data_IF_506382024691
#
_entry.id   IF_506382024691
#
_cell.length_a   1.000
_cell.length_b   1.000
_cell.length_c   1.000
_cell.angle_alpha   90.00
_cell.angle_beta   90.00
_cell.angle_gamma   90.00
#
_symmetry.space_group_name_H-M   'P 1'
#
loop_
_entity.id
_entity.type
_entity.pdbx_description
1 polymer ?
#
# COMPACT_ATOMS: atom_id res chain seq x y z
N UNK A 1 42.34 38.11 45.86
CA UNK A 1 43.08 36.91 45.97
C UNK A 1 43.08 36.22 47.38
N UNK A 2 42.00 35.33 46.73
CA UNK A 2 41.64 34.66 45.08
C UNK A 2 40.54 34.00 45.45
N UNK A 3 39.83 34.61 44.41
CA UNK A 3 38.20 33.89 43.76
C UNK A 3 38.38 32.34 44.08
N UNK A 4 36.72 31.68 44.21
CA UNK A 4 36.69 30.46 44.18
C UNK A 4 36.12 30.28 43.00
N UNK A 5 35.84 29.35 42.24
CA UNK A 5 35.52 29.12 40.84
C UNK A 5 34.27 28.21 41.45
N UNK A 6 33.05 28.90 40.47
CA UNK A 6 31.60 28.24 40.42
C UNK A 6 31.62 27.66 39.24
N UNK A 7 31.76 25.79 39.85
CA UNK A 7 31.33 24.93 39.01
C UNK A 7 29.96 24.96 38.22
N UNK A 8 29.75 25.50 36.93
CA UNK A 8 28.53 25.08 35.99
C UNK A 8 28.72 24.19 35.39
N UNK A 9 28.30 23.08 35.45
CA UNK A 9 27.81 21.81 34.92
C UNK A 9 27.08 22.19 33.87
N UNK A 10 26.92 22.12 32.79
CA UNK A 10 26.25 22.24 31.33
C UNK A 10 25.77 20.87 31.22
N UNK A 11 24.47 20.74 31.36
CA UNK A 11 24.14 19.36 30.56
C UNK A 11 24.05 19.69 29.14
N UNK A 12 24.47 18.53 28.57
CA UNK A 12 24.25 18.47 26.84
C UNK A 12 23.05 18.20 26.63
N UNK A 13 21.81 18.82 25.91
CA UNK A 13 20.89 18.82 25.21
C UNK A 13 20.97 18.05 24.08
N UNK A 14 20.95 16.32 23.97
CA UNK A 14 20.49 15.72 22.87
C UNK A 14 19.24 15.46 22.96
N UNK A 15 18.59 15.94 22.09
CA UNK A 15 17.53 16.26 21.14
C UNK A 15 18.26 15.74 20.39
N UNK A 16 18.15 14.69 19.87
CA UNK A 16 18.77 13.83 18.35
C UNK A 16 17.25 13.49 18.02
N UNK A 17 16.97 14.68 17.22
CA UNK A 17 15.52 14.78 15.99
C UNK A 17 15.59 13.78 14.90
N UNK A 18 15.58 12.21 15.26
CA UNK A 18 15.77 11.60 14.08
C UNK A 18 14.78 12.08 12.72
N UNK A 19 15.40 13.11 12.43
CA UNK A 19 14.34 13.37 10.82
C UNK A 19 14.55 11.73 9.67
N UNK A 20 13.57 11.05 9.81
CA UNK A 20 13.55 9.91 9.09
C UNK A 20 13.08 10.18 7.64
N UNK A 21 14.33 10.34 7.47
CA UNK A 21 14.03 10.50 5.40
C UNK A 21 12.98 9.66 4.73
N UNK A 22 12.42 10.91 4.07
CA UNK A 22 11.58 10.34 3.30
C UNK A 22 12.37 9.71 1.88
N UNK A 23 12.36 8.08 2.24
CA UNK A 23 12.87 7.71 0.76
C UNK A 23 12.42 8.09 -0.60
N UNK A 24 13.70 7.88 -1.96
CA UNK A 24 12.94 8.29 -2.78
C UNK A 24 12.20 7.62 -3.58
N UNK A 25 11.59 7.59 -4.96
CA UNK A 25 10.86 6.83 -5.58
C UNK A 25 11.73 5.46 -5.67
N UNK A 26 13.16 5.68 -6.32
CA UNK A 26 13.78 4.78 -6.90
C UNK A 26 14.06 3.58 -5.99
N UNK A 27 14.02 4.53 -4.62
CA UNK A 27 14.33 3.39 -3.12
C UNK A 27 13.17 2.39 -2.81
N UNK A 28 12.06 2.89 -3.13
CA UNK A 28 10.45 2.14 -3.14
C UNK A 28 10.73 1.11 -4.32
N UNK A 29 10.71 1.72 -5.55
CA UNK A 29 10.51 0.83 -6.62
C UNK A 29 11.70 -0.12 -5.94
N UNK A 30 13.46 -0.26 -5.70
CA UNK A 30 14.11 -1.60 -5.67
C UNK A 30 14.18 -1.80 -4.74
N UNK A 31 13.55 -1.30 -3.53
CA UNK A 31 12.81 -2.26 -2.11
C UNK A 31 11.85 -3.36 -2.63
N UNK A 32 10.95 -2.67 -3.80
CA UNK A 32 9.81 -3.54 -3.96
C UNK A 32 9.85 -4.73 -4.97
N UNK A 33 9.97 -4.43 -5.91
CA UNK A 33 10.21 -5.06 -7.36
C UNK A 33 12.19 -5.78 -6.93
N UNK A 34 13.52 -5.63 -6.96
CA UNK A 34 14.61 -6.26 -7.08
C UNK A 34 14.79 -6.65 -5.72
N UNK A 35 14.57 -6.02 -4.49
CA UNK A 35 15.32 -6.84 -3.45
C UNK A 35 13.91 -7.94 -2.60
N UNK A 36 12.91 -7.59 -2.63
CA UNK A 36 11.81 -8.28 -2.47
C UNK A 36 11.58 -9.95 -3.51
N UNK A 37 11.21 -10.68 -2.76
CA UNK A 37 10.71 -11.97 -3.83
C UNK A 37 9.15 -12.03 -4.30
N UNK A 38 8.61 -12.55 -5.20
CA UNK A 38 7.42 -12.49 -5.44
C UNK A 38 6.28 -13.16 -4.14
N UNK A 39 6.94 -14.29 -3.66
CA UNK A 39 6.19 -14.58 -2.54
C UNK A 39 6.25 -13.57 -1.32
N UNK A 40 7.21 -12.49 -0.91
CA UNK A 40 6.95 -11.70 0.14
C UNK A 40 5.92 -10.57 -0.21
N UNK A 41 6.09 -10.56 -1.27
CA UNK A 41 4.60 -9.13 -1.98
C UNK A 41 3.49 -9.73 -0.89
N UNK A 42 3.29 -11.19 -1.25
CA UNK A 42 1.41 -11.97 -0.94
C UNK A 42 1.65 -12.66 0.64
N UNK A 43 2.76 -12.73 1.35
CA UNK A 43 3.41 -13.33 2.32
C UNK A 43 2.48 -12.01 3.57
N UNK A 44 1.79 -13.01 4.86
CA UNK A 44 1.79 -11.92 6.12
C UNK A 44 3.11 -12.67 7.08
N UNK A 45 4.27 -11.58 6.99
CA UNK A 45 6.03 -11.52 7.63
C UNK A 45 6.07 -10.52 8.66
N UNK A 46 5.88 -10.64 9.85
CA UNK A 46 5.80 -9.60 10.95
C UNK A 46 7.15 -9.22 10.83
N UNK A 47 8.32 -9.48 10.39
CA UNK A 47 10.11 -9.38 9.95
C UNK A 47 9.69 -8.20 9.12
N UNK A 48 9.29 -8.86 8.30
CA UNK A 48 8.78 -7.85 6.74
C UNK A 48 8.31 -6.54 7.12
N UNK A 49 6.74 -6.32 7.35
CA UNK A 49 6.15 -5.66 8.16
C UNK A 49 7.03 -4.59 9.24
N UNK A 50 7.68 -5.07 9.70
CA UNK A 50 8.73 -4.31 10.83
C UNK A 50 9.91 -3.38 10.27
N UNK A 51 10.10 -4.28 8.84
CA UNK A 51 11.44 -3.96 8.34
C UNK A 51 10.80 -2.58 7.26
N UNK A 52 9.77 -2.89 6.44
CA UNK A 52 8.81 -1.79 5.49
C UNK A 52 8.80 -0.58 6.49
N UNK A 53 7.64 -0.83 7.86
CA UNK A 53 8.17 0.21 9.12
C UNK A 53 8.87 1.45 9.04
N UNK A 54 10.17 0.44 9.47
CA UNK A 54 10.82 1.58 9.84
C UNK A 54 12.15 2.08 8.61
N UNK A 55 11.84 1.63 7.49
CA UNK A 55 12.34 2.26 5.98
C UNK A 55 11.45 3.11 5.71
N UNK A 56 10.30 2.85 5.27
CA UNK A 56 9.02 3.40 4.62
C UNK A 56 8.48 4.26 5.41
N UNK A 57 7.81 3.83 6.65
CA UNK A 57 6.87 4.13 7.30
C UNK A 57 6.97 6.46 7.52
N UNK A 58 7.73 6.57 7.26
CA UNK A 58 7.94 7.98 7.09
C UNK A 58 6.83 8.10 5.78
N UNK A 59 7.67 7.87 4.68
CA UNK A 59 7.36 8.30 3.47
C UNK A 59 5.61 7.78 3.06
N UNK A 60 5.47 6.70 3.66
CA UNK A 60 4.15 6.73 3.88
C UNK A 60 3.00 7.48 4.67
N UNK A 61 3.55 7.73 5.75
CA UNK A 61 2.94 9.55 6.37
C UNK A 61 2.95 10.68 5.32
N UNK A 62 3.94 10.71 4.78
CA UNK A 62 4.13 11.94 3.90
C UNK A 62 3.55 11.68 2.85
N UNK A 63 2.78 10.44 2.38
CA UNK A 63 2.11 10.42 0.99
C UNK A 63 0.97 9.74 1.30
N UNK A 64 1.12 10.08 2.66
CA UNK A 64 -0.82 9.62 3.21
C UNK A 64 -1.25 11.43 3.45
N UNK A 65 -0.66 12.25 3.36
CA UNK A 65 -0.66 14.05 3.33
C UNK A 65 -0.55 14.31 2.04
N UNK A 66 -0.27 13.87 1.14
CA UNK A 66 -0.22 14.11 -0.06
C UNK A 66 0.94 15.12 -0.65
N UNK A 67 2.14 14.97 0.30
CA UNK A 67 3.33 15.43 0.57
C UNK A 67 4.34 15.48 -0.90
N UNK A 68 4.14 14.25 -1.45
CA UNK A 68 4.74 13.42 -2.39
C UNK A 68 4.14 13.51 -4.24
N UNK A 69 3.49 14.67 -4.22
CA UNK A 69 2.90 15.11 -5.11
C UNK A 69 3.55 15.25 -6.24
N UNK A 70 5.07 15.63 -5.82
CA UNK A 70 6.20 16.06 -6.82
C UNK A 70 6.69 14.74 -7.79
N UNK A 71 6.29 13.35 -7.06
CA UNK A 71 6.43 11.93 -7.62
C UNK A 71 5.64 12.08 -8.61
N UNK A 72 4.54 12.03 -8.94
CA UNK A 72 3.59 12.09 -9.84
C UNK A 72 4.11 12.61 -11.31
N UNK A 73 4.71 13.58 -11.44
CA UNK A 73 5.41 14.22 -12.60
C UNK A 73 6.27 12.68 -13.70
N UNK A 74 6.38 11.62 -13.32
CA UNK A 74 6.88 10.55 -13.83
C UNK A 74 6.16 9.41 -13.29
N UNK A 75 6.17 8.04 -14.45
CA UNK A 75 5.21 6.79 -14.29
C UNK A 75 5.95 6.11 -12.87
N UNK A 76 7.35 6.05 -12.85
CA UNK A 76 7.94 5.67 -11.81
C UNK A 76 7.75 6.05 -10.56
N UNK A 77 7.57 7.41 -10.76
CA UNK A 77 7.39 8.19 -9.27
C UNK A 77 5.86 7.85 -8.85
N UNK A 78 4.86 7.80 -9.60
CA UNK A 78 3.68 7.71 -9.48
C UNK A 78 3.54 6.32 -8.81
N UNK A 79 4.11 5.46 -9.29
CA UNK A 79 4.38 3.69 -9.37
C UNK A 79 4.65 3.39 -7.94
N UNK A 80 5.58 4.11 -7.42
CA UNK A 80 5.96 4.07 -6.29
C UNK A 80 4.64 4.88 -4.92
N UNK A 81 4.38 5.77 -5.60
CA UNK A 81 3.87 6.65 -4.65
C UNK A 81 2.22 5.67 -4.33
N UNK A 82 1.85 4.84 -5.14
CA UNK A 82 1.09 3.78 -5.43
C UNK A 82 1.71 2.84 -4.67
N UNK A 83 2.45 2.40 -4.45
CA UNK A 83 3.07 0.75 -3.77
C UNK A 83 3.23 1.41 -2.13
N UNK A 84 3.40 2.31 -2.13
CA UNK A 84 3.27 3.06 -0.67
C UNK A 84 2.00 3.04 -0.39
N UNK A 85 1.46 3.84 -0.93
CA UNK A 85 -0.21 3.78 -0.68
C UNK A 85 -1.16 2.71 -0.34
N UNK A 86 -0.74 1.73 -1.29
CA UNK A 86 -1.72 0.31 -1.27
C UNK A 86 -0.99 -0.73 -0.92
N UNK A 87 0.32 -0.95 -0.81
CA UNK A 87 1.12 -2.01 -0.39
C UNK A 87 1.95 -1.79 1.01
N UNK A 88 2.33 -0.57 1.05
CA UNK A 88 3.14 -0.23 2.64
C UNK A 88 2.17 -0.40 3.47
N UNK A 89 1.12 0.57 3.48
CA UNK A 89 -0.18 0.85 3.90
C UNK A 89 -0.75 -0.45 4.67
N UNK A 90 -0.69 -1.74 3.95
CA UNK A 90 -1.24 -2.96 4.41
C UNK A 90 -0.14 -3.77 5.23
N UNK A 91 1.08 -3.71 5.31
CA UNK A 91 1.84 -4.00 6.01
C UNK A 91 2.23 -3.36 7.40
N UNK A 92 2.26 -2.28 6.87
CA UNK A 92 2.94 -0.82 8.43
C UNK A 92 1.43 -1.07 8.91
N UNK A 93 0.38 -1.29 8.62
CA UNK A 93 -0.75 -0.49 9.46
C UNK A 93 -2.01 -2.15 9.79
N UNK A 94 -0.74 -3.46 9.69
CA UNK A 94 -1.56 -4.26 9.76
C UNK A 94 -3.26 -4.83 10.81
N UNK A 95 -3.85 -5.58 10.30
CA UNK A 95 -5.17 -5.38 11.33
C UNK A 95 -5.88 -4.33 11.77
N UNK A 96 -5.23 -3.51 11.30
CA UNK A 96 -6.02 -1.79 11.55
C UNK A 96 -6.65 -1.63 10.43
N UNK A 97 -7.81 -0.19 10.67
CA UNK A 97 -8.62 0.71 9.67
C UNK A 97 -7.67 1.24 8.61
N UNK A 98 -6.20 1.59 9.32
CA UNK A 98 -5.31 2.70 8.91
C UNK A 98 -4.96 1.95 7.14
N UNK A 99 -4.97 -0.04 7.18
CA UNK A 99 -4.45 -0.89 6.23
C UNK A 99 -5.16 -0.07 4.72
N UNK A 100 -6.43 0.23 5.14
CA UNK A 100 -7.14 0.29 3.89
C UNK A 100 -7.58 1.92 3.44
N UNK A 101 -6.80 2.93 4.57
CA UNK A 101 -6.76 4.19 4.71
C UNK A 101 -6.70 4.86 3.47
N UNK A 102 -5.96 4.92 3.25
CA UNK A 102 -5.64 5.26 1.51
C UNK A 102 -5.72 4.66 0.28
N UNK A 103 -6.55 3.54 0.25
CA UNK A 103 -7.01 2.75 -1.26
C UNK A 103 -7.86 3.69 -1.90
N UNK A 104 -8.60 5.09 -1.63
CA UNK A 104 -8.54 5.50 -2.50
C UNK A 104 -8.07 6.53 -3.49
N UNK A 105 -6.82 7.08 -2.82
CA UNK A 105 -6.11 7.87 -3.17
C UNK A 105 -4.91 6.60 -4.14
N UNK A 106 -4.84 5.86 -3.88
CA UNK A 106 -4.30 5.11 -4.29
C UNK A 106 -4.79 4.47 -5.78
N UNK A 107 -6.14 4.22 -5.76
CA UNK A 107 -6.48 4.68 -6.99
C UNK A 107 -6.95 5.48 -7.88
N UNK A 108 -7.38 6.61 -7.11
CA UNK A 108 -6.93 7.89 -8.29
C UNK A 108 -5.71 8.33 -8.85
N UNK A 109 -4.54 7.60 -8.25
CA UNK A 109 -3.14 7.64 -8.54
C UNK A 109 -3.24 6.73 -9.76
N UNK A 110 -3.96 5.07 -9.48
CA UNK A 110 -3.16 4.51 -10.55
C UNK A 110 -5.03 4.94 -12.16
N UNK A 111 -5.61 5.00 -11.40
CA UNK A 111 -6.55 6.08 -12.77
C UNK A 111 -5.65 7.07 -13.94
N UNK A 112 -4.64 7.96 -12.97
CA UNK A 112 -4.14 9.15 -13.59
C UNK A 112 -3.06 8.11 -14.46
N UNK A 113 -2.54 7.40 -14.08
CA UNK A 113 -1.31 6.71 -14.61
C UNK A 113 -1.87 5.89 -15.89
N UNK A 114 -3.08 5.66 -16.19
CA UNK A 114 -3.96 4.73 -17.16
C UNK A 114 -4.20 6.05 -18.05
N UNK A 115 -4.82 7.31 -17.50
CA UNK A 115 -5.81 8.00 -18.59
C UNK A 115 -4.72 8.58 -19.44
N UNK A 116 -3.13 8.60 -19.15
CA UNK A 116 -1.98 9.01 -19.62
C UNK A 116 -1.57 8.45 -19.90
N UNK A 117 -1.79 6.62 -19.85
CA UNK A 117 -1.05 5.57 -20.94
C UNK A 117 0.59 5.40 -20.31
N UNK A 118 0.75 6.12 -19.21
CA UNK A 118 1.88 5.64 -18.97
C UNK A 118 2.50 4.51 -18.20
N UNK A 119 1.00 3.77 -17.72
CA UNK A 119 1.05 2.29 -17.41
C UNK A 119 1.49 1.20 -18.23
N UNK A 120 1.79 1.76 -20.03
CA UNK A 120 2.20 1.08 -20.83
C UNK A 120 4.15 1.42 -20.85
N UNK A 121 4.71 2.02 -20.25
CA UNK A 121 5.68 2.16 -20.26
C UNK A 121 6.58 1.86 -19.18
N UNK A 122 5.60 0.83 -18.21
CA UNK A 122 6.45 0.19 -16.83
C UNK A 122 6.27 -0.96 -17.70
N UNK A 123 7.77 -2.04 -16.74
CA UNK A 123 7.52 -3.15 -16.84
C UNK A 123 6.22 -4.69 -16.36
N UNK A 124 5.65 -5.17 -17.13
CA UNK A 124 4.85 -6.06 -16.71
C UNK A 124 4.79 -6.18 -15.19
N UNK A 125 5.63 -6.40 -14.23
CA UNK A 125 5.49 -6.93 -12.83
C UNK A 125 5.11 -5.64 -12.05
N UNK A 126 5.39 -4.42 -12.60
CA UNK A 126 5.37 -3.11 -12.38
C UNK A 126 3.79 -2.47 -12.43
N UNK A 127 3.70 -2.87 -13.55
CA UNK A 127 2.10 -2.60 -14.17
C UNK A 127 0.87 -3.34 -13.46
N UNK A 128 1.45 -4.25 -12.69
CA UNK A 128 0.40 -5.57 -12.32
C UNK A 128 -0.10 -4.75 -11.03
N UNK A 129 1.11 -4.32 -10.09
CA UNK A 129 1.16 -3.60 -8.74
C UNK A 129 0.46 -2.18 -9.28
N UNK A 130 0.21 -1.31 -10.34
CA UNK A 130 -0.03 -0.17 -10.74
C UNK A 130 -1.76 -0.53 -11.02
N UNK A 131 -2.15 -1.50 -11.25
CA UNK A 131 -3.56 -2.25 -11.17
C UNK A 131 -4.16 -2.71 -9.87
N UNK A 132 -3.48 -2.63 -8.89
CA UNK A 132 -3.92 -3.57 -7.69
C UNK A 132 -4.85 -2.70 -6.88
N UNK A 133 -4.79 -1.57 -7.18
CA UNK A 133 -5.77 -0.44 -6.29
C UNK A 133 -6.80 -0.54 -7.02
N UNK A 134 -7.16 -1.28 -8.24
CA UNK A 134 -8.43 -1.22 -8.59
C UNK A 134 -9.10 -2.52 -8.23
N UNK A 135 -8.40 -3.91 -8.38
CA UNK A 135 -8.73 -4.75 -7.68
C UNK A 135 -9.39 -4.66 -6.10
N UNK A 136 -8.07 -3.98 -5.30
CA UNK A 136 -8.86 -3.51 -4.02
C UNK A 136 -9.88 -2.43 -2.97
N UNK A 137 -10.64 -2.00 -4.52
CA UNK A 137 -11.53 -1.06 -4.53
C UNK A 137 -13.10 -1.55 -4.05
N UNK A 138 -14.26 -1.52 -3.06
CA UNK A 138 -15.15 -1.93 -2.66
C UNK A 138 -16.00 -1.61 -4.24
N UNK A 139 -16.24 -1.62 -5.59
CA UNK A 139 -17.02 -0.91 -6.16
C UNK A 139 -16.64 -1.76 -7.22
N UNK A 140 -18.11 -2.08 -7.53
CA UNK A 140 -18.26 -2.93 -8.92
C UNK A 140 -17.88 -2.41 -10.15
N UNK A 141 -18.10 -0.89 -10.52
CA UNK A 141 -18.07 -0.41 -11.50
C UNK A 141 -16.13 -0.22 -11.95
N UNK A 142 -15.50 -0.37 -10.36
CA UNK A 142 -13.84 -0.14 -10.74
C UNK A 142 -13.65 -1.71 -10.73
N UNK A 143 -14.16 -3.03 -10.56
CA UNK A 143 -14.32 -3.86 -10.92
C UNK A 143 -14.01 -4.12 -12.67
N UNK A 144 -14.97 -3.35 -12.43
CA UNK A 144 -15.41 -3.76 -14.54
C UNK A 144 -13.95 -3.10 -15.22
N UNK A 145 -13.44 -2.09 -14.85
CA UNK A 145 -12.47 -1.68 -15.50
C UNK A 145 -11.30 -2.70 -15.37
N UNK A 146 -11.13 -3.16 -14.05
CA UNK A 146 -9.83 -4.00 -13.43
C UNK A 146 -9.47 -5.23 -13.98
N UNK A 147 -11.14 -5.51 -14.73
CA UNK A 147 -10.98 -7.08 -15.15
C UNK A 147 -10.53 -6.75 -16.95
N UNK A 148 -10.69 -5.56 -17.58
CA UNK A 148 -9.91 -4.84 -18.78
C UNK A 148 -8.75 -5.02 -18.85
N UNK A 149 -8.14 -4.36 -17.88
CA UNK A 149 -6.90 -3.93 -17.61
C UNK A 149 -6.02 -5.71 -17.28
N UNK A 150 -6.56 -6.39 -16.24
CA UNK A 150 -5.59 -7.34 -15.95
C UNK A 150 -5.38 -8.45 -17.18
N UNK A 151 -6.72 -8.54 -18.19
CA UNK A 151 -6.63 -9.16 -19.17
C UNK A 151 -6.10 -8.94 -20.54
N UNK A 152 -4.79 -9.04 -20.11
CA UNK A 152 -3.04 -9.08 -20.58
C UNK A 152 -2.80 -10.00 -20.78
N UNK A 153 -1.73 -10.26 -22.07
CA UNK A 153 -1.03 -11.57 -21.78
C UNK A 153 0.21 -11.68 -20.79
N UNK A 154 0.50 -12.65 -19.74
CA UNK A 154 1.32 -12.60 -18.56
C UNK A 154 0.63 -12.16 -17.21
N UNK A 155 -0.73 -12.16 -17.34
CA UNK A 155 -1.60 -11.39 -16.58
C UNK A 155 -2.78 -12.39 -15.75
N UNK A 156 -2.58 -13.55 -16.88
CA UNK A 156 -3.89 -14.20 -16.39
C UNK A 156 -3.57 -15.52 -14.86
N UNK A 157 -2.85 -15.19 -14.19
CA UNK A 157 -3.12 -15.62 -12.67
C UNK A 157 -3.74 -14.53 -11.81
N UNK A 158 -3.50 -12.65 -12.60
CA UNK A 158 -3.75 -11.98 -10.98
C UNK A 158 -5.14 -11.23 -12.15
N UNK A 159 -5.47 -12.09 -13.57
CA UNK A 159 -7.26 -12.03 -13.76
C UNK A 159 -8.38 -12.91 -13.27
N UNK A 160 -7.44 -13.93 -12.90
CA UNK A 160 -8.19 -15.40 -12.09
C UNK A 160 -8.36 -14.77 -10.66
N UNK A 161 -7.62 -14.06 -10.03
CA UNK A 161 -7.86 -13.46 -8.68
C UNK A 161 -8.97 -12.37 -8.85
N UNK A 162 -8.44 -11.44 -9.80
CA UNK A 162 -9.42 -10.29 -9.78
C UNK A 162 -11.07 -10.62 -10.14
N UNK A 163 -11.50 -12.07 -10.99
CA UNK A 163 -12.56 -12.70 -11.40
C UNK A 163 -12.90 -13.23 -9.62
N UNK A 164 -12.47 -13.30 -8.86
CA UNK A 164 -12.49 -14.22 -7.39
C UNK A 164 -12.92 -12.92 -6.43
N UNK A 165 -11.71 -11.78 -6.79
CA UNK A 165 -12.58 -10.46 -6.06
C UNK A 165 -13.83 -9.78 -6.41
N UNK A 166 -14.34 -9.84 -7.93
CA UNK A 166 -15.63 -9.09 -8.11
C UNK A 166 -16.57 -9.90 -7.65
N UNK A 167 -16.71 -11.51 -8.01
CA UNK A 167 -17.56 -12.32 -7.31
C UNK A 167 -17.80 -12.14 -5.83
N UNK A 168 -16.77 -11.89 -4.64
CA UNK A 168 -17.07 -11.51 -3.48
C UNK A 168 -18.19 -10.32 -3.41
N UNK A 169 -17.29 -9.10 -4.47
CA UNK A 169 -18.28 -8.03 -4.39
C UNK A 169 -19.72 -8.26 -4.91
N UNK A 170 -19.99 -8.71 -6.16
CA UNK A 170 -21.13 -9.27 -6.56
C UNK A 170 -22.43 -10.11 -5.95
N UNK A 171 -21.42 -11.05 -4.74
CA UNK A 171 -22.50 -11.35 -3.51
C UNK A 171 -22.96 -10.39 -2.29
N UNK A 172 -21.92 -9.83 -1.98
CA UNK A 172 -21.89 -9.11 -1.14
C UNK A 172 -21.93 -7.75 -0.53
N UNK A 173 -21.59 -6.97 -1.63
CA UNK A 173 -21.37 -5.78 -1.67
C UNK A 173 -19.93 -4.92 -1.32
N UNK A 174 -19.33 -5.78 -0.65
CA UNK A 174 -18.19 -5.06 0.01
C UNK A 174 -17.10 -6.53 0.31
N UNK A 175 -16.14 -6.34 0.83
CA UNK A 175 -15.42 -7.42 1.39
C UNK A 175 -15.80 -7.97 2.61
N UNK A 176 -16.15 -8.91 3.02
CA UNK A 176 -16.45 -9.76 4.19
C UNK A 176 -15.07 -9.55 5.21
N UNK A 177 -13.95 -9.83 4.88
CA UNK A 177 -13.32 -9.97 5.75
C UNK A 177 -12.38 -8.65 5.98
N UNK A 178 -12.82 -7.40 5.54
CA UNK A 178 -12.54 -6.08 6.08
C UNK A 178 -13.61 -5.81 7.02
N UNK A 179 -14.63 -6.57 7.55
CA UNK A 179 -15.51 -5.93 8.36
C UNK A 179 -15.21 -5.44 9.83
N UNK A 180 -14.37 -6.87 10.62
CA UNK A 180 -14.10 -6.62 11.68
C UNK A 180 -13.47 -5.45 12.09
N UNK A 181 -11.81 -5.23 11.02
CA UNK A 181 -11.44 -4.35 11.22
C UNK A 181 -11.56 -2.86 11.07
N UNK A 182 -12.79 -2.95 9.99
CA UNK A 182 -13.47 -2.03 9.79
C UNK A 182 -14.86 -1.25 10.73
N UNK A 183 -14.76 -2.22 11.88
CA UNK A 183 -16.12 -2.43 12.81
C UNK A 183 -17.30 -1.92 12.11
N UNK A 184 -17.17 -2.88 11.14
CA UNK A 184 -19.01 -3.47 10.15
C UNK A 184 -19.23 -4.36 10.93
N UNK A 185 -20.52 -4.83 11.57
CA UNK A 185 -21.49 -5.78 11.70
C UNK A 185 -21.41 -6.68 10.07
N UNK A 186 -21.15 -7.77 10.67
CA UNK A 186 -21.31 -9.14 9.46
C UNK A 186 -22.44 -9.56 9.48
N UNK A 187 -23.24 -9.88 8.49
CA UNK A 187 -24.19 -10.55 8.03
C UNK A 187 -24.24 -12.23 8.89
N UNK A 188 -24.86 -12.85 8.79
CA UNK A 188 -24.99 -14.66 9.17
C UNK A 188 -24.72 -15.34 7.98
N UNK A 189 -24.87 -14.78 6.43
CA UNK A 189 -24.29 -15.30 5.70
C UNK A 189 -22.48 -14.99 5.37
N UNK A 190 -22.54 -13.24 5.67
CA UNK A 190 -21.13 -13.23 5.58
C UNK A 190 -19.86 -13.94 6.39
N UNK A 191 -20.76 -13.99 7.89
CA UNK A 191 -19.81 -14.97 8.44
C UNK A 191 -19.58 -16.44 8.29
N UNK A 192 -20.72 -17.01 7.30
CA UNK A 192 -20.55 -18.41 6.58
C UNK A 192 -19.38 -18.18 5.91
N UNK A 193 -19.78 -17.57 5.16
CA UNK A 193 -18.64 -17.48 4.14
C UNK A 193 -16.76 -16.81 4.06
N UNK A 194 -16.84 -16.52 5.36
CA UNK A 194 -15.72 -16.03 6.18
C UNK A 194 -15.11 -17.83 6.59
N UNK A 195 -15.72 -18.38 6.68
CA UNK A 195 -15.57 -19.85 7.72
C UNK A 195 -14.69 -20.85 6.29
N UNK A 196 -14.64 -20.39 4.82
CA UNK A 196 -14.63 -21.13 3.48
C UNK A 196 -13.03 -20.74 3.17
N UNK A 197 -12.21 -21.42 2.38
CA UNK A 197 -11.48 -21.41 1.64
C UNK A 197 -11.29 -20.00 0.74
N UNK A 198 -10.41 -19.09 0.54
CA UNK A 198 -10.98 -18.23 -0.45
C UNK A 198 -11.50 -17.21 -0.30
N UNK A 199 -12.20 -16.62 1.41
CA UNK A 199 -12.99 -15.76 1.75
C UNK A 199 -12.02 -14.31 2.22
N UNK A 200 -10.85 -14.57 2.00
CA UNK A 200 -9.85 -14.02 1.76
C UNK A 200 -9.09 -13.70 1.40
N UNK A 201 -8.38 -12.65 0.57
CA UNK A 201 -6.66 -12.56 0.02
C UNK A 201 -6.01 -12.13 0.59
#
# INVERSE_FOLDING_TARGET
MPDTPRDSAETPDTHTQTTRDIATPQAVCDFWFETLTPKQWFAKDAALDDEIAARFGATLAAAARCELWHWRDTPTGRLAEIVVLDQFSRNVHRNTPAAFAQDPLALALAQELIARSEDTTLPLTQRIFAYMPFMHSESLAIHARAVALFDAPGMETQLDYEHRHREILQRFGRYPHRNAILGRVSTPEEIAFLRQPGSAF
#
